data_IF_286052382681
#
_entry.id   IF_286052382681
#
_cell.length_a   1.000
_cell.length_b   1.000
_cell.length_c   1.000
_cell.angle_alpha   90.00
_cell.angle_beta   90.00
_cell.angle_gamma   90.00
#
_symmetry.space_group_name_H-M   'P 1'
#
loop_
_entity.id
_entity.type
_entity.pdbx_description
1 polymer ?
#
# COMPACT_ATOMS: atom_id res chain seq x y z
N UNK A 1 -13.73 -7.78 -9.45
CA UNK A 1 -12.72 -6.62 -10.69
C UNK A 1 -12.99 -7.36 -12.32
N UNK A 2 -12.88 -5.86 -12.37
CA UNK A 2 -12.53 -6.44 -14.19
C UNK A 2 -11.04 -7.01 -14.41
N UNK A 3 -11.24 -7.37 -15.69
CA UNK A 3 -9.57 -7.28 -15.96
C UNK A 3 -8.81 -6.51 -16.05
N UNK A 4 -9.46 -5.39 -16.56
CA UNK A 4 -8.10 -4.00 -16.78
C UNK A 4 -8.02 -3.84 -15.27
N UNK A 5 -8.82 -3.14 -13.93
CA UNK A 5 -9.12 -3.15 -12.54
C UNK A 5 -7.41 -4.43 -12.44
N UNK A 6 -7.84 -5.20 -12.45
CA UNK A 6 -7.00 -6.38 -11.76
C UNK A 6 -5.78 -6.08 -12.89
N UNK A 7 -5.47 -5.68 -13.42
CA UNK A 7 -4.17 -5.76 -14.58
C UNK A 7 -3.39 -4.46 -13.69
N UNK A 8 -4.46 -2.89 -13.77
CA UNK A 8 -3.99 -1.91 -13.41
C UNK A 8 -3.31 -1.88 -11.79
N UNK A 9 -4.15 -2.76 -11.36
CA UNK A 9 -3.63 -2.37 -9.36
C UNK A 9 -2.52 -3.11 -9.05
N UNK A 10 -2.98 -4.76 -9.94
CA UNK A 10 -1.33 -5.95 -10.00
C UNK A 10 -0.31 -4.98 -10.59
N UNK A 11 -0.13 -4.33 -11.04
CA UNK A 11 0.87 -3.72 -11.67
C UNK A 11 1.60 -2.38 -10.77
N UNK A 12 0.72 -1.60 -10.13
CA UNK A 12 1.11 -0.80 -9.03
C UNK A 12 1.71 -1.12 -8.43
N UNK A 13 0.85 -1.88 -7.26
CA UNK A 13 0.48 -2.62 -5.87
C UNK A 13 1.94 -2.91 -6.09
N UNK A 14 2.46 -3.97 -6.45
CA UNK A 14 3.72 -4.67 -6.27
C UNK A 14 4.92 -3.67 -6.59
N UNK A 15 4.74 -2.20 -7.18
CA UNK A 15 6.03 -1.73 -7.39
C UNK A 15 5.91 -0.65 -5.80
N UNK A 16 5.16 -0.32 -5.44
CA UNK A 16 4.66 0.24 -4.29
C UNK A 16 5.52 -0.16 -3.35
N UNK A 17 4.96 -2.04 -3.19
CA UNK A 17 5.76 -2.66 -2.35
C UNK A 17 7.41 -2.52 -2.34
N UNK A 18 7.91 -3.11 -3.31
CA UNK A 18 8.84 -2.69 -3.59
C UNK A 18 9.57 -1.32 -3.19
N UNK A 19 9.35 -0.59 -3.31
CA UNK A 19 9.56 0.85 -2.86
C UNK A 19 9.55 0.96 -1.40
N UNK A 20 9.12 -0.18 -0.79
CA UNK A 20 8.67 0.39 0.91
C UNK A 20 9.73 -0.31 1.27
N UNK A 21 10.25 -2.00 0.22
CA UNK A 21 11.30 -2.79 0.84
C UNK A 21 12.79 -1.80 0.53
N UNK A 22 12.97 -1.14 -0.07
CA UNK A 22 14.41 -0.52 -0.83
C UNK A 22 14.06 0.43 0.17
N UNK A 23 13.23 1.08 0.71
CA UNK A 23 12.99 2.34 1.97
C UNK A 23 13.61 1.91 2.99
N UNK A 24 13.10 1.02 3.47
CA UNK A 24 13.55 -0.27 4.85
C UNK A 24 15.19 -0.50 4.75
N UNK A 25 15.70 -1.03 3.57
CA UNK A 25 16.92 -1.00 3.51
C UNK A 25 17.58 -0.30 3.73
N UNK A 26 17.16 1.11 3.15
CA UNK A 26 17.66 2.69 3.43
C UNK A 26 17.75 3.00 5.39
N UNK A 27 17.27 2.60 5.63
CA UNK A 27 16.40 3.02 7.11
C UNK A 27 15.54 4.05 7.55
N UNK A 28 14.63 4.36 6.41
CA UNK A 28 13.63 4.71 6.04
C UNK A 28 12.68 3.57 6.01
N UNK A 29 11.85 3.95 7.01
CA UNK A 29 10.67 4.10 7.30
C UNK A 29 9.42 4.34 6.49
N UNK A 30 7.75 3.51 6.39
CA UNK A 30 7.20 3.53 5.61
C UNK A 30 6.02 3.07 6.19
N UNK A 31 4.73 3.71 5.73
CA UNK A 31 3.70 2.97 6.06
C UNK A 31 2.57 3.25 5.13
N UNK A 32 1.77 2.18 4.65
CA UNK A 32 0.75 1.84 3.31
C UNK A 32 -0.97 2.49 4.19
N UNK A 33 -1.48 3.44 3.59
CA UNK A 33 -2.51 3.64 4.39
C UNK A 33 -3.43 4.44 3.25
N UNK A 34 -4.73 3.93 2.79
CA UNK A 34 -5.84 4.68 2.45
C UNK A 34 -6.96 5.19 3.37
N UNK A 35 -6.95 5.58 4.31
CA UNK A 35 -7.42 6.03 4.97
C UNK A 35 -7.93 7.62 4.56
N UNK A 36 -7.27 8.43 3.92
CA UNK A 36 -6.95 9.52 3.33
C UNK A 36 -8.20 9.46 2.43
N UNK A 37 -8.79 8.50 1.91
CA UNK A 37 -9.26 8.26 0.59
C UNK A 37 -11.14 8.57 1.12
N UNK A 38 -11.16 8.41 2.48
CA UNK A 38 -12.60 8.44 2.94
C UNK A 38 -13.18 9.32 3.04
N UNK A 39 -14.27 9.64 2.77
CA UNK A 39 -15.39 10.79 2.80
C UNK A 39 -14.95 11.92 2.01
N UNK A 40 -14.34 11.63 0.76
CA UNK A 40 -14.41 13.02 -0.29
C UNK A 40 -12.98 12.78 -0.31
N UNK A 41 -12.04 12.74 0.53
CA UNK A 41 -10.97 12.79 0.68
C UNK A 41 -9.89 12.41 -0.69
N UNK A 42 -10.49 11.81 -1.06
CA UNK A 42 -9.65 11.77 -2.59
C UNK A 42 -9.90 12.86 -3.38
N UNK A 43 -10.61 13.19 -3.67
CA UNK A 43 -10.77 14.47 -4.38
C UNK A 43 -10.66 15.85 -2.90
N UNK A 44 -10.41 15.71 -2.09
CA UNK A 44 -9.66 16.96 -1.10
C UNK A 44 -8.11 16.94 -1.34
N UNK A 45 -7.64 15.51 -1.18
CA UNK A 45 -5.95 15.33 -2.01
C UNK A 45 -5.79 16.08 -3.26
N UNK A 46 -6.53 15.52 -4.27
CA UNK A 46 -6.32 15.69 -5.00
C UNK A 46 -5.93 17.34 -5.57
N UNK A 47 -7.10 18.27 -5.10
CA UNK A 47 -7.49 19.50 -5.01
C UNK A 47 -6.20 20.42 -4.41
N UNK A 48 -5.80 19.42 -3.24
CA UNK A 48 -4.27 19.87 -2.48
C UNK A 48 -3.25 19.80 -3.21
N UNK A 49 -3.41 19.17 -3.68
CA UNK A 49 -1.34 18.36 -4.55
C UNK A 49 -1.85 18.46 -5.70
N UNK A 50 -3.36 19.54 -6.90
CA UNK A 50 -2.61 19.36 -8.02
C UNK A 50 -2.84 18.25 -8.87
N UNK A 51 -3.80 17.14 -8.22
CA UNK A 51 -3.70 15.85 -8.71
C UNK A 51 -4.84 16.04 -10.35
N UNK A 52 -4.60 15.79 -11.45
CA UNK A 52 -5.20 15.92 -12.82
C UNK A 52 -6.55 15.16 -12.34
N UNK A 53 -7.70 15.45 -13.04
CA UNK A 53 -8.91 14.23 -12.97
C UNK A 53 -8.72 13.48 -14.21
N UNK A 54 -8.98 11.93 -13.62
CA UNK A 54 -8.81 10.94 -14.36
C UNK A 54 -7.74 9.98 -13.75
N UNK A 55 -7.15 10.91 -12.30
CA UNK A 55 -6.08 9.83 -11.82
C UNK A 55 -6.78 9.26 -10.61
N UNK A 56 -6.61 8.04 -10.06
CA UNK A 56 -7.01 7.15 -9.25
C UNK A 56 -6.19 7.34 -8.22
N UNK A 57 -6.25 7.63 -6.69
CA UNK A 57 -5.12 7.43 -5.82
C UNK A 57 -5.07 6.19 -5.27
N UNK A 58 -3.99 5.14 -5.45
CA UNK A 58 -3.56 3.90 -4.78
C UNK A 58 -3.69 3.84 -2.75
N UNK A 59 -2.84 5.54 -2.39
CA UNK A 59 -2.51 5.06 -1.61
C UNK A 59 -1.80 6.09 -0.78
N UNK A 60 -1.34 6.41 0.31
CA UNK A 60 -0.64 7.39 0.74
C UNK A 60 0.67 6.61 1.40
N UNK A 61 1.67 7.01 1.30
CA UNK A 61 2.92 6.04 2.26
C UNK A 61 3.79 7.76 2.94
N UNK A 62 3.60 7.53 3.93
CA UNK A 62 4.53 8.36 5.01
C UNK A 62 6.00 7.82 4.67
N UNK A 63 6.89 8.71 4.68
CA UNK A 63 8.27 8.25 4.58
C UNK A 63 8.88 8.65 5.66
N UNK A 64 9.59 8.18 6.43
CA UNK A 64 10.86 9.37 7.63
C UNK A 64 11.60 8.07 7.94
N UNK A 65 12.64 9.02 8.62
CA UNK A 65 13.88 8.06 8.92
C UNK A 65 13.54 7.69 10.61
N UNK A 66 13.53 6.24 10.60
CA UNK A 66 12.84 5.98 11.85
C UNK A 66 13.73 5.78 13.27
N UNK A 67 13.28 5.82 14.28
CA UNK A 67 13.73 6.07 15.69
C UNK A 67 14.48 4.85 16.15
N UNK A 68 15.18 3.65 15.21
CA UNK A 68 15.63 2.78 15.29
C UNK A 68 15.23 1.92 14.42
N UNK A 69 16.13 0.18 14.46
CA UNK A 69 15.88 -0.81 13.21
C UNK A 69 15.49 -2.01 13.86
N UNK A 70 15.69 -2.26 14.82
CA UNK A 70 15.21 -2.93 15.89
C UNK A 70 13.64 -3.35 16.11
N UNK A 71 12.75 -3.89 14.85
CA UNK A 71 11.88 -4.14 14.81
C UNK A 71 11.98 -5.76 14.78
N UNK A 72 10.42 -6.36 16.09
CA UNK A 72 10.16 -7.38 15.96
C UNK A 72 9.04 -7.79 14.71
N UNK A 73 9.15 -8.93 14.29
CA UNK A 73 8.36 -9.46 13.41
C UNK A 73 6.73 -9.26 14.09
N UNK A 74 6.28 -8.96 12.88
CA UNK A 74 4.70 -8.78 13.30
C UNK A 74 3.92 -9.82 13.59
N UNK A 75 3.20 -10.49 14.12
CA UNK A 75 2.24 -11.75 14.47
C UNK A 75 1.52 -11.64 13.74
N UNK A 76 0.94 -12.89 13.49
CA UNK A 76 0.28 -13.18 11.82
C UNK A 76 -0.17 -14.28 12.62
N UNK A 77 -1.54 -14.84 11.38
CA UNK A 77 -2.77 -15.97 12.10
C UNK A 77 -2.19 -16.79 10.92
N UNK A 78 -2.63 -18.33 11.92
CA UNK A 78 -2.08 -19.65 11.36
C UNK A 78 -2.47 -19.26 10.11
N UNK A 79 -2.05 -20.36 8.77
CA UNK A 79 -2.28 -20.40 7.89
C UNK A 79 -3.16 -21.35 7.22
N UNK A 80 -3.28 -22.12 8.01
CA UNK A 80 -4.19 -23.52 7.98
C UNK A 80 -5.51 -22.91 7.64
N UNK A 81 -5.98 -22.51 8.45
CA UNK A 81 -7.83 -22.09 8.03
C UNK A 81 -8.18 -21.29 7.15
N UNK A 82 -6.84 -20.88 6.27
CA UNK A 82 -7.10 -19.84 5.45
C UNK A 82 -6.15 -20.77 3.49
N UNK A 83 -5.80 -21.74 4.33
CA UNK A 83 -5.23 -22.70 3.05
C UNK A 83 -5.80 -23.29 2.18
N UNK A 84 -5.82 -23.93 1.17
CA UNK A 84 -6.86 -25.05 0.29
C UNK A 84 -6.23 -25.26 -0.86
N UNK A 85 -5.90 -26.92 -0.73
CA UNK A 85 -5.52 -27.50 -1.81
C UNK A 85 -6.35 -28.12 -2.82
N UNK A 86 -6.29 -28.08 -4.06
CA UNK A 86 -6.72 -28.58 -5.43
C UNK A 86 -8.33 -27.90 -5.38
N UNK A 87 -9.20 -27.29 -4.50
CA UNK A 87 -10.55 -26.41 -4.28
C UNK A 87 -10.95 -26.27 -3.14
N UNK A 88 -11.32 -24.85 -3.03
CA UNK A 88 -11.60 -24.27 -2.48
C UNK A 88 -12.62 -24.78 -1.06
#
# INVERSE_FOLDING_TARGET
>A
PSFVGASLWGSILPAVWSFMLAARERSLGTAWTTIHLMNGGEQKAAELLGIPAGITQAGLFPVAYTLGTDFKPATRLPLEPITHWEQW
#
